data_IF_709323133520
#
_entry.id   IF_709323133520
#
_cell.length_a   1.000
_cell.length_b   1.000
_cell.length_c   1.000
_cell.angle_alpha   90.00
_cell.angle_beta   90.00
_cell.angle_gamma   90.00
#
_symmetry.space_group_name_H-M   'P 1'
#
loop_
_entity.id
_entity.type
_entity.pdbx_description
1 polymer ?
#
# COMPACT_ATOMS: atom_id res chain seq x y z
N UNK A 1 -6.93 30.34 1.18
CA UNK A 1 -8.03 29.84 0.89
C UNK A 1 -8.14 28.01 0.29
N UNK A 2 -8.86 27.70 1.24
CA UNK A 2 -8.18 26.09 1.02
C UNK A 2 -9.03 25.50 -0.25
N UNK A 3 -8.59 24.70 -1.18
CA UNK A 3 -9.47 24.02 -2.53
C UNK A 3 -10.30 23.22 -1.18
N UNK A 4 -11.14 22.85 -1.01
CA UNK A 4 -11.70 21.75 -0.91
C UNK A 4 -12.14 20.81 -2.10
N UNK A 5 -11.30 19.43 -1.72
CA UNK A 5 -10.83 18.35 -2.70
C UNK A 5 -12.82 18.07 -2.94
N UNK A 6 -13.45 18.00 -3.72
CA UNK A 6 -14.76 17.76 -4.11
C UNK A 6 -14.78 16.32 -3.76
N UNK A 7 -15.22 15.80 -2.80
CA UNK A 7 -15.60 14.44 -2.68
C UNK A 7 -16.57 13.80 -3.70
N UNK A 8 -15.69 13.53 -4.75
CA UNK A 8 -16.24 12.94 -6.03
C UNK A 8 -16.86 11.67 -5.51
N UNK A 9 -17.63 11.46 -4.67
CA UNK A 9 -18.58 9.96 -4.87
C UNK A 9 -19.01 9.61 -6.11
N UNK A 10 -18.07 9.14 -7.00
CA UNK A 10 -18.39 8.92 -7.86
C UNK A 10 -19.76 8.07 -8.57
N UNK A 11 -20.22 8.77 -9.24
CA UNK A 11 -22.13 8.04 -9.29
C UNK A 11 -21.95 6.38 -9.28
N UNK A 12 -22.17 5.44 -8.75
CA UNK A 12 -21.75 4.24 -8.91
C UNK A 12 -23.25 3.63 -9.35
N UNK A 13 -22.72 3.33 -11.28
CA UNK A 13 -23.92 2.95 -11.92
C UNK A 13 -24.05 1.52 -11.99
N UNK A 14 -25.09 1.31 -12.18
CA UNK A 14 -25.98 -0.27 -12.21
C UNK A 14 -24.96 -0.71 -13.48
N UNK A 15 -24.15 -2.30 -12.71
CA UNK A 15 -24.03 -2.76 -13.82
C UNK A 15 -24.98 -3.04 -15.54
N UNK A 16 -24.71 -2.62 -16.44
CA UNK A 16 -25.76 -2.80 -17.60
C UNK A 16 -24.95 -4.23 -18.35
N UNK A 17 -25.79 -4.98 -18.85
CA UNK A 17 -25.88 -6.26 -19.50
C UNK A 17 -25.34 -5.72 -21.04
N UNK A 18 -24.86 -4.76 -21.35
CA UNK A 18 -24.37 -4.33 -22.72
C UNK A 18 -23.83 -3.18 -22.72
N UNK A 19 -23.00 -3.14 -23.80
CA UNK A 19 -21.84 -1.64 -23.31
C UNK A 19 -21.30 -1.35 -25.14
N UNK A 20 -22.08 -0.06 -25.11
CA UNK A 20 -21.73 0.94 -26.44
C UNK A 20 -19.92 0.94 -27.04
N UNK A 21 -19.52 0.38 -26.17
CA UNK A 21 -18.04 0.97 -26.36
C UNK A 21 -17.07 0.53 -24.82
N UNK A 22 -15.75 0.38 -25.11
CA UNK A 22 -14.86 0.20 -23.76
C UNK A 22 -14.75 1.30 -23.03
N UNK A 23 -14.48 2.45 -23.83
CA UNK A 23 -14.99 4.03 -22.55
C UNK A 23 -16.12 3.87 -21.38
N UNK A 24 -17.38 3.68 -21.88
CA UNK A 24 -18.61 3.11 -21.48
C UNK A 24 -18.11 1.91 -20.13
N UNK A 25 -17.90 0.90 -20.69
CA UNK A 25 -17.40 -0.11 -19.86
C UNK A 25 -16.35 0.25 -18.33
N UNK A 26 -15.37 1.38 -18.92
CA UNK A 26 -14.77 1.78 -17.76
C UNK A 26 -15.18 3.09 -17.43
N UNK A 27 -16.17 4.05 -17.98
CA UNK A 27 -16.68 4.56 -16.86
C UNK A 27 -17.87 3.59 -15.71
N UNK A 28 -18.15 2.58 -15.65
CA UNK A 28 -19.07 1.53 -15.12
C UNK A 28 -18.35 1.20 -14.32
N UNK A 29 -17.52 0.40 -14.49
CA UNK A 29 -16.40 -0.48 -13.57
C UNK A 29 -15.39 -0.07 -12.91
N UNK A 30 -14.90 1.06 -13.27
CA UNK A 30 -13.56 1.93 -12.78
C UNK A 30 -13.99 2.32 -11.31
N UNK A 31 -15.15 3.05 -11.11
CA UNK A 31 -15.32 3.13 -9.65
C UNK A 31 -16.14 2.09 -8.86
N UNK A 32 -16.60 0.86 -9.28
CA UNK A 32 -17.34 -0.08 -9.10
C UNK A 32 -15.96 -0.78 -8.54
N UNK A 33 -15.17 -1.25 -8.97
CA UNK A 33 -13.51 -1.82 -8.72
C UNK A 33 -13.39 -1.13 -7.37
N UNK A 34 -12.68 0.12 -7.75
CA UNK A 34 -12.48 1.09 -6.48
C UNK A 34 -13.28 1.04 -5.21
N UNK A 35 -14.34 1.05 -5.05
CA UNK A 35 -15.38 1.03 -3.88
C UNK A 35 -14.98 -0.47 -3.25
N UNK A 36 -14.70 -1.55 -4.21
CA UNK A 36 -14.58 -2.93 -3.82
C UNK A 36 -12.98 -3.07 -3.42
N UNK A 37 -12.06 -2.20 -3.69
CA UNK A 37 -10.56 -2.20 -2.93
C UNK A 37 -11.06 -1.37 -1.90
N UNK A 38 -11.83 -0.50 -1.74
CA UNK A 38 -12.04 0.23 -0.42
C UNK A 38 -12.46 -1.12 0.60
N UNK A 39 -13.40 -1.36 0.02
CA UNK A 39 -14.53 -2.24 0.95
C UNK A 39 -13.69 -3.46 1.57
N UNK A 40 -12.68 -3.79 1.02
CA UNK A 40 -11.49 -5.45 0.86
C UNK A 40 -10.26 -4.44 2.79
N UNK A 41 -9.78 -3.29 1.70
CA UNK A 41 -8.83 -2.59 2.57
C UNK A 41 -9.79 -2.29 4.56
N UNK A 42 -10.83 -2.34 4.13
CA UNK A 42 -11.57 -1.77 5.41
C UNK A 42 -12.01 -2.71 6.53
N UNK A 43 -12.41 -4.47 5.44
CA UNK A 43 -12.72 -5.26 6.31
C UNK A 43 -11.72 -6.36 6.83
N UNK A 44 -10.36 -5.80 6.13
CA UNK A 44 -9.43 -6.74 6.29
C UNK A 44 -8.47 -5.71 7.62
N UNK A 45 -9.19 -4.62 8.44
CA UNK A 45 -8.75 -4.18 9.90
C UNK A 45 -9.80 -5.18 10.90
N UNK A 46 -10.77 -5.51 10.96
CA UNK A 46 -12.44 -5.77 11.37
C UNK A 46 -12.09 -7.45 11.48
N UNK A 47 -11.44 -8.67 10.83
CA UNK A 47 -11.62 -9.89 10.62
C UNK A 47 -10.59 -10.73 10.67
N UNK A 48 -9.68 -10.48 10.87
CA UNK A 48 -8.11 -11.57 11.12
C UNK A 48 -7.13 -10.33 11.90
N UNK A 49 -6.69 -11.49 12.99
CA UNK A 49 -5.86 -10.60 13.78
C UNK A 49 -4.84 -9.23 13.08
N UNK A 50 -4.78 -7.97 13.53
CA UNK A 50 -4.29 -6.89 12.94
C UNK A 50 -3.09 -7.03 12.50
N UNK A 51 -2.62 -7.35 11.58
CA UNK A 51 -1.37 -7.20 11.09
C UNK A 51 -0.27 -6.19 12.24
N UNK A 52 0.38 -7.48 12.80
CA UNK A 52 1.36 -6.39 13.96
C UNK A 52 2.51 -5.56 13.31
N UNK A 53 2.05 -3.79 13.64
CA UNK A 53 2.56 -3.08 13.13
C UNK A 53 4.62 -2.99 13.30
N UNK A 54 4.95 -3.41 12.40
CA UNK A 54 6.36 -3.64 12.25
C UNK A 54 7.50 -2.10 12.11
N UNK A 55 7.95 -1.65 12.63
CA UNK A 55 9.12 -0.67 12.55
C UNK A 55 10.15 -1.23 11.52
N UNK A 56 10.27 -0.87 10.14
CA UNK A 56 11.41 -0.62 9.77
C UNK A 56 12.39 0.48 9.33
N UNK A 57 13.63 0.24 9.40
CA UNK A 57 14.85 1.70 8.67
C UNK A 57 14.67 1.49 7.46
N UNK A 58 14.54 3.05 6.89
CA UNK A 58 14.49 3.45 6.06
C UNK A 58 16.09 3.89 5.47
N UNK A 59 16.52 2.88 4.28
CA UNK A 59 17.71 2.94 4.00
C UNK A 59 17.84 3.96 3.21
N UNK A 60 17.03 3.92 1.94
CA UNK A 60 17.34 5.00 0.68
C UNK A 60 16.14 5.72 0.32
N UNK A 61 16.18 6.68 -0.05
CA UNK A 61 14.50 6.90 -0.98
C UNK A 61 14.82 7.75 -1.84
N UNK A 62 14.56 7.45 -2.97
CA UNK A 62 14.38 8.32 -4.25
C UNK A 62 13.20 8.48 -4.87
N UNK A 63 12.95 9.13 -6.19
CA UNK A 63 12.04 9.89 -6.81
C UNK A 63 12.10 9.22 -8.59
N UNK A 64 11.12 8.94 -8.43
CA UNK A 64 11.23 8.45 -10.00
C UNK A 64 9.57 8.33 -10.95
N UNK A 65 9.17 8.85 -11.90
CA UNK A 65 8.16 9.08 -12.60
C UNK A 65 7.19 9.54 -11.42
N UNK A 66 7.37 10.03 -11.06
CA UNK A 66 6.13 10.92 -10.00
C UNK A 66 5.75 10.00 -8.47
N UNK A 67 6.79 9.25 -8.47
CA UNK A 67 6.78 8.50 -7.16
C UNK A 67 8.30 8.55 -6.55
N UNK A 68 7.74 8.16 -5.44
CA UNK A 68 8.78 8.14 -3.99
C UNK A 68 9.34 6.94 -4.20
N UNK A 69 10.13 6.31 -4.31
CA UNK A 69 10.51 4.95 -4.28
C UNK A 69 12.02 4.45 -2.56
N UNK A 70 10.97 3.97 -1.98
CA UNK A 70 12.05 3.26 -0.61
C UNK A 70 12.80 1.83 -0.79
N UNK A 71 14.03 2.35 0.14
CA UNK A 71 14.57 0.94 0.17
C UNK A 71 14.54 0.74 1.70
N UNK A 72 13.87 -0.27 2.33
CA UNK A 72 13.50 -0.25 4.04
C UNK A 72 14.31 -1.75 3.65
N UNK A 73 14.86 -1.60 5.11
CA UNK A 73 14.79 -3.33 5.53
C UNK A 73 13.93 -4.08 5.69
N UNK A 74 14.64 -5.32 5.41
CA UNK A 74 13.79 -6.51 5.35
C UNK A 74 14.18 -7.61 5.98
N UNK A 75 13.51 -8.02 7.28
CA UNK A 75 13.57 -9.03 7.54
C UNK A 75 13.10 -10.29 7.37
N UNK A 76 13.41 -11.60 7.45
CA UNK A 76 12.31 -12.65 6.88
C UNK A 76 12.16 -13.35 8.17
N UNK A 77 11.01 -13.07 8.87
CA UNK A 77 10.97 -14.18 9.71
C UNK A 77 10.15 -15.26 9.33
N UNK A 78 9.77 -15.93 10.14
CA UNK A 78 8.66 -17.38 10.33
C UNK A 78 7.24 -16.67 9.56
N UNK A 79 6.84 -15.86 10.48
CA UNK A 79 5.43 -15.15 10.24
C UNK A 79 5.22 -14.15 9.41
N UNK A 80 6.39 -13.64 8.98
CA UNK A 80 5.94 -12.29 7.74
C UNK A 80 7.04 -12.84 6.79
N UNK A 81 5.62 -12.95 5.12
CA UNK A 81 6.00 -13.00 3.84
C UNK A 81 5.38 -11.45 3.20
N UNK A 82 6.44 -10.90 2.84
CA UNK A 82 5.74 -9.75 1.67
C UNK A 82 6.60 -10.16 0.31
N UNK A 83 5.76 -10.10 -0.70
CA UNK A 83 5.25 -10.44 -1.73
C UNK A 83 5.52 -9.49 -2.49
N UNK A 84 5.62 -9.21 -3.90
CA UNK A 84 5.60 -8.05 -5.10
C UNK A 84 4.36 -7.48 -5.39
N UNK A 85 3.92 -6.59 -5.74
CA UNK A 85 2.16 -6.24 -5.53
C UNK A 85 1.45 -6.05 -3.50
N UNK A 86 2.35 -6.43 -3.07
CA UNK A 86 1.43 -6.23 -1.60
C UNK A 86 1.43 -4.79 -1.23
N UNK A 87 0.11 -4.74 -0.88
CA UNK A 87 -0.24 -2.93 -0.81
C UNK A 87 0.18 -3.23 1.39
N UNK A 88 1.31 -2.29 1.26
CA UNK A 88 1.28 -1.93 2.36
C UNK A 88 1.03 -0.51 3.30
N UNK A 89 0.66 -0.08 4.57
CA UNK A 89 0.22 1.28 4.66
C UNK A 89 1.84 1.09 5.86
N UNK A 90 2.65 2.88 4.73
CA UNK A 90 3.39 3.35 6.02
C UNK A 90 3.03 4.20 6.84
N UNK A 91 3.74 4.51 8.15
CA UNK A 91 3.24 5.67 9.02
C UNK A 91 4.60 5.83 10.09
N UNK A 92 4.54 7.32 9.95
CA UNK A 92 5.53 7.72 10.86
C UNK A 92 5.67 6.80 12.38
N UNK A 93 4.31 6.80 12.89
CA UNK A 93 3.80 6.34 14.28
C UNK A 93 3.03 5.08 14.55
N UNK A 94 3.40 4.28 15.53
CA UNK A 94 3.07 3.18 15.35
C UNK A 94 1.22 3.20 15.35
N UNK A 95 0.12 2.77 14.66
CA UNK A 95 -0.97 3.08 14.11
C UNK A 95 -1.31 1.59 16.03
N UNK A 96 -2.36 2.63 16.70
CA UNK A 96 -3.25 1.92 17.52
C UNK A 96 -4.32 2.12 18.00
N UNK A 97 -5.22 1.45 17.80
CA UNK A 97 -6.28 1.35 18.27
C UNK A 97 -7.33 2.45 17.73
N UNK A 98 -7.75 2.50 16.41
CA UNK A 98 -8.72 3.11 16.36
C UNK A 98 -8.76 4.67 15.79
N UNK A 99 -7.88 4.86 15.99
CA UNK A 99 -7.02 6.34 15.88
C UNK A 99 -5.96 6.28 15.00
N UNK A 100 -6.07 7.10 13.72
CA UNK A 100 -5.56 6.80 12.36
C UNK A 100 -4.18 7.85 12.43
N UNK A 101 -3.30 7.41 12.10
CA UNK A 101 -1.53 8.40 12.31
C UNK A 101 -2.00 9.38 11.49
N UNK A 102 -1.41 10.60 12.00
CA UNK A 102 -1.67 11.88 11.09
C UNK A 102 -0.44 12.31 9.78
N UNK A 103 0.45 11.08 9.86
CA UNK A 103 1.24 10.58 8.77
C UNK A 103 1.27 9.12 8.37
N UNK A 104 0.72 9.20 6.80
CA UNK A 104 0.38 8.06 6.64
C UNK A 104 0.66 8.42 4.87
N UNK A 105 1.19 7.14 4.19
CA UNK A 105 0.69 7.00 2.92
C UNK A 105 1.13 4.82 2.15
N UNK A 106 0.44 4.80 1.24
CA UNK A 106 0.05 3.52 0.95
C UNK A 106 1.47 3.22 -0.09
N UNK A 107 1.93 2.40 0.32
CA UNK A 107 3.05 1.46 -0.64
C UNK A 107 2.60 0.26 -1.54
N UNK A 108 3.22 0.14 -2.87
CA UNK A 108 3.40 -1.31 -3.03
C UNK A 108 4.59 -1.52 -2.85
N UNK A 109 4.63 -3.07 -2.84
CA UNK A 109 6.14 -3.76 -2.71
C UNK A 109 6.64 -3.96 -4.21
N UNK A 110 7.57 -3.60 -4.65
CA UNK A 110 7.98 -3.74 -5.74
C UNK A 110 8.63 -4.99 -6.19
N UNK A 111 9.98 -5.21 -5.41
CA UNK A 111 10.73 -6.47 -5.52
C UNK A 111 11.71 -6.40 -3.84
N UNK A 112 12.05 -7.78 -3.63
CA UNK A 112 12.76 -8.23 -2.65
C UNK A 112 14.20 -8.12 -3.17
N UNK A 113 15.36 -6.93 -3.11
CA UNK A 113 16.46 -7.28 -2.80
C UNK A 113 17.24 -8.51 -1.99
N UNK A 114 17.98 -9.31 -2.25
CA UNK A 114 18.43 -9.83 -0.75
C UNK A 114 20.07 -9.01 -0.61
N UNK A 115 19.63 -8.65 0.62
CA UNK A 115 20.90 -7.29 0.80
C UNK A 115 22.03 -8.21 1.31
N UNK A 116 22.77 -8.19 0.20
CA UNK A 116 24.53 -8.44 0.24
C UNK A 116 25.18 -7.55 1.77
N UNK A 117 24.81 -7.26 2.56
CA UNK A 117 25.53 -6.67 3.90
C UNK A 117 26.35 -8.24 4.45
N UNK A 118 27.55 -8.44 3.35
CA UNK A 118 28.67 -9.16 3.66
C UNK A 118 29.15 -8.54 5.12
N UNK A 119 28.97 -9.69 5.75
CA UNK A 119 28.96 -9.30 7.50
C UNK A 119 30.88 -9.14 7.07
N UNK A 120 31.50 -7.70 6.78
CA UNK A 120 33.11 -7.50 7.55
C UNK A 120 33.48 -7.81 8.75
N UNK A 121 32.83 -8.94 8.94
CA UNK A 121 34.03 -9.47 10.31
C UNK A 121 35.14 -10.94 9.72
N UNK A 122 35.40 -11.07 8.33
CA UNK A 122 36.54 -12.12 8.19
C UNK A 122 37.69 -11.26 7.43
N UNK A 123 37.95 -9.92 7.86
CA UNK A 123 39.45 -9.54 8.25
C UNK A 123 40.37 -9.15 9.09
N UNK A 124 40.15 -10.22 10.04
CA UNK A 124 41.14 -10.62 11.25
C UNK A 124 41.06 -12.10 11.55
N UNK A 125 41.98 -12.83 10.75
CA UNK A 125 42.85 -13.92 11.56
C UNK A 125 43.80 -13.90 10.94
#
# INVERSE_FOLDING_TARGET
>A
MRKKHEDSEGKLSVVKNTYKDVDEYFETFQPLLFEEVKAQILQNEDGEEASVCKMRLVMECSEADGFHILLVTYEHEEDEYLAPNDLLLLSKEEIKGGSFPSSYGFVVVENRQSNLLRRSSDVFS
#
